data_IF_095034684798
#
_entry.id   IF_095034684798
#
_cell.length_a   1.000
_cell.length_b   1.000
_cell.length_c   1.000
_cell.angle_alpha   90.00
_cell.angle_beta   90.00
_cell.angle_gamma   90.00
#
_symmetry.space_group_name_H-M   'P 1'
#
loop_
_entity.id
_entity.type
_entity.pdbx_description
1 polymer ?
#
# COMPACT_ATOMS: atom_id res chain seq x y z
N UNK A 1 -4.15 8.91 26.77
CA UNK A 1 -3.59 8.08 26.63
C UNK A 1 -3.47 7.58 26.19
N UNK A 2 -2.84 7.44 26.52
CA UNK A 2 -2.55 6.78 25.80
C UNK A 2 -2.31 6.35 25.23
N UNK A 3 -2.31 6.25 24.79
CA UNK A 3 -1.44 5.96 24.23
C UNK A 3 -1.61 5.75 23.23
N UNK A 4 -2.09 5.63 23.17
CA UNK A 4 -1.85 5.82 21.90
C UNK A 4 -1.15 4.71 20.89
N UNK A 5 -1.36 5.12 20.00
CA UNK A 5 -0.26 3.36 19.22
C UNK A 5 0.79 3.30 18.98
N UNK A 6 1.36 2.31 19.24
CA UNK A 6 3.27 2.52 19.35
C UNK A 6 3.30 1.99 18.00
N UNK A 7 2.43 1.64 17.23
CA UNK A 7 2.96 1.22 15.89
C UNK A 7 1.60 1.74 14.95
N UNK A 8 2.25 2.58 14.25
CA UNK A 8 0.63 3.25 13.13
C UNK A 8 0.45 2.16 11.90
N UNK A 9 0.93 0.97 11.87
CA UNK A 9 0.52 0.14 11.21
C UNK A 9 0.34 -1.53 11.55
N UNK A 10 -0.12 -1.40 12.97
CA UNK A 10 -0.33 -2.60 13.70
C UNK A 10 -1.61 -3.08 13.08
N UNK A 11 -2.64 -2.41 12.66
CA UNK A 11 -4.01 -2.64 12.21
C UNK A 11 -3.42 -3.11 10.61
N UNK A 12 -3.73 -4.45 9.90
CA UNK A 12 -3.44 -4.52 8.70
C UNK A 12 -4.55 -3.80 7.60
N UNK A 13 -5.52 -3.85 8.51
CA UNK A 13 -7.02 -2.91 7.59
C UNK A 13 -6.40 -1.37 7.36
N UNK A 14 -6.19 -1.25 8.53
CA UNK A 14 -5.68 0.40 8.52
C UNK A 14 -4.60 0.34 7.57
N UNK A 15 -3.99 0.04 7.78
CA UNK A 15 -2.37 -0.34 6.84
C UNK A 15 -2.11 -0.78 5.46
N UNK A 16 -3.78 -1.55 5.09
CA UNK A 16 -3.83 -1.81 3.98
C UNK A 16 -4.03 -0.35 2.76
N UNK A 17 -5.26 0.37 3.79
CA UNK A 17 -5.41 1.71 3.12
C UNK A 17 -4.29 2.33 3.02
N UNK A 18 -3.58 2.77 3.93
CA UNK A 18 -2.54 3.48 3.85
C UNK A 18 -1.51 3.14 2.48
N UNK A 19 -1.56 1.79 2.35
CA UNK A 19 -0.69 1.54 0.97
C UNK A 19 -1.32 2.18 -0.27
N UNK A 20 -2.50 1.79 0.15
CA UNK A 20 -3.49 2.28 -1.48
C UNK A 20 -2.85 3.90 -1.61
N UNK A 21 -3.38 4.62 -0.37
CA UNK A 21 -2.80 6.35 -0.18
C UNK A 21 -1.76 6.45 -0.45
N UNK A 22 -0.64 5.35 -0.21
CA UNK A 22 0.97 5.75 -0.72
C UNK A 22 0.89 5.32 -2.11
N UNK A 23 0.09 4.35 -2.46
CA UNK A 23 0.53 4.13 -4.28
C UNK A 23 -0.08 5.07 -5.25
N UNK A 24 -1.56 5.83 -4.48
CA UNK A 24 -1.78 6.70 -4.92
C UNK A 24 -1.37 8.09 -4.81
N UNK A 25 0.10 8.21 -4.13
CA UNK A 25 0.57 9.37 -4.00
C UNK A 25 1.99 9.23 -5.37
N UNK A 26 2.21 8.15 -5.23
CA UNK A 26 3.55 8.09 -6.40
C UNK A 26 3.06 8.35 -7.79
N UNK A 27 3.89 8.79 -8.71
CA UNK A 27 3.39 8.81 -9.98
C UNK A 27 3.64 8.05 -10.56
N UNK A 28 2.88 7.32 -11.05
CA UNK A 28 2.40 6.50 -12.29
C UNK A 28 3.43 6.34 -13.43
N UNK A 29 4.07 5.00 -13.54
CA UNK A 29 4.59 5.36 -14.79
C UNK A 29 3.92 4.60 -16.03
N UNK A 30 4.10 4.51 -17.08
CA UNK A 30 3.61 4.12 -18.14
C UNK A 30 2.30 2.87 -18.05
N UNK A 31 1.30 2.97 -18.45
CA UNK A 31 0.38 1.91 -18.44
C UNK A 31 -0.30 1.72 -17.05
N UNK A 32 0.37 2.70 -15.74
CA UNK A 32 -0.35 2.79 -14.80
C UNK A 32 0.79 1.85 -14.09
N UNK A 33 1.76 1.51 -14.14
CA UNK A 33 2.56 0.92 -13.24
C UNK A 33 2.87 1.36 -12.54
N UNK A 34 2.94 1.03 -11.13
CA UNK A 34 3.65 1.77 -9.84
C UNK A 34 3.90 0.73 -8.78
N UNK A 35 5.94 1.39 -8.95
CA UNK A 35 6.65 0.31 -8.32
C UNK A 35 6.65 -0.09 -6.84
N UNK A 36 6.54 -1.18 -6.56
CA UNK A 36 6.17 -1.51 -5.04
C UNK A 36 7.28 -1.17 -4.40
N UNK A 37 8.63 -0.72 -4.83
CA UNK A 37 9.91 0.00 -3.94
C UNK A 37 9.04 1.25 -3.80
N UNK A 38 8.70 1.53 -4.05
CA UNK A 38 8.58 3.01 -4.38
C UNK A 38 7.07 3.24 -2.75
N UNK A 39 6.33 2.49 -3.22
CA UNK A 39 5.21 2.26 -1.80
C UNK A 39 6.32 1.88 -0.66
N UNK A 40 7.15 0.65 -0.60
CA UNK A 40 7.66 0.53 0.49
C UNK A 40 8.77 1.78 0.91
N UNK A 41 9.18 2.38 0.03
CA UNK A 41 10.37 3.91 0.33
C UNK A 41 9.23 4.62 1.70
N UNK A 42 7.94 4.91 1.11
CA UNK A 42 7.04 6.01 1.85
C UNK A 42 6.50 5.19 3.06
N UNK A 43 6.25 3.91 2.71
CA UNK A 43 6.12 2.74 4.54
C UNK A 43 6.33 3.06 5.41
N UNK A 44 7.79 3.22 4.78
CA UNK A 44 9.32 2.72 6.15
C UNK A 44 9.25 4.13 6.67
N UNK A 45 9.18 5.05 5.84
CA UNK A 45 9.62 6.75 6.31
C UNK A 45 8.65 6.68 6.81
N UNK A 46 7.16 6.44 7.09
CA UNK A 46 5.87 6.97 7.50
C UNK A 46 5.63 5.93 8.98
N UNK A 47 7.06 4.84 9.45
CA UNK A 47 7.02 4.52 10.76
C UNK A 47 7.06 3.16 10.45
N UNK A 48 6.64 2.50 9.07
CA UNK A 48 6.03 1.00 9.03
C UNK A 48 7.83 0.28 9.29
N UNK A 49 7.49 -1.06 9.22
CA UNK A 49 8.56 -1.90 9.39
C UNK A 49 8.60 -3.06 8.34
N UNK A 50 8.91 -3.75 7.57
CA UNK A 50 9.26 -4.50 6.57
C UNK A 50 8.39 -5.86 6.68
N UNK A 51 7.82 -5.98 7.98
CA UNK A 51 6.56 -7.04 7.80
C UNK A 51 5.54 -6.69 7.88
N UNK A 52 5.40 -4.93 8.55
CA UNK A 52 4.16 -4.44 8.31
C UNK A 52 3.77 -4.26 6.65
N UNK A 53 4.78 -3.90 6.33
CA UNK A 53 4.54 -4.01 5.21
C UNK A 53 4.14 -4.88 3.80
N UNK A 54 4.86 -5.93 4.04
CA UNK A 54 4.44 -7.39 3.64
C UNK A 54 2.98 -7.85 3.76
N UNK A 55 2.66 -7.82 4.84
CA UNK A 55 1.03 -7.55 5.67
C UNK A 55 0.46 -7.13 4.95
N UNK A 56 0.51 -5.75 4.46
CA UNK A 56 -0.48 -5.06 4.56
C UNK A 56 -0.38 -4.63 3.03
N UNK A 57 0.19 -4.77 2.03
CA UNK A 57 0.55 -5.01 0.96
C UNK A 57 -0.19 -6.39 0.47
N UNK A 58 -0.47 -7.59 1.08
CA UNK A 58 -1.19 -8.88 0.95
C UNK A 58 -2.63 -8.30 1.07
N UNK A 59 -2.86 -7.49 2.29
CA UNK A 59 -4.05 -7.64 2.46
C UNK A 59 -4.87 -6.55 1.46
N UNK A 60 -4.08 -5.61 1.10
CA UNK A 60 -4.42 -4.64 -0.57
C UNK A 60 -5.08 -5.30 -1.43
N UNK A 61 -4.14 -6.19 -2.00
CA UNK A 61 -4.18 -7.55 -2.65
C UNK A 61 -5.71 -8.10 -2.43
N UNK A 62 -5.61 -8.66 -1.40
CA UNK A 62 -6.79 -9.92 -0.89
C UNK A 62 -7.88 -8.60 -1.64
N UNK A 63 -8.56 -7.37 -0.97
CA UNK A 63 -9.15 -6.21 -0.99
C UNK A 63 -9.65 -6.33 -2.32
N UNK A 64 -8.78 -6.52 -3.24
CA UNK A 64 -9.28 -6.36 -4.58
C UNK A 64 -8.89 -4.75 -5.06
N UNK A 65 -8.14 -4.37 -4.16
CA UNK A 65 -7.47 -2.56 -4.69
C UNK A 65 -6.45 -2.50 -5.71
N UNK A 66 -5.79 -3.65 -5.31
CA UNK A 66 -4.44 -3.59 -6.20
C UNK A 66 -3.92 -4.58 -6.94
N UNK A 67 -3.48 -5.09 -7.80
CA UNK A 67 -3.21 -5.93 -8.88
C UNK A 67 -1.66 -6.33 -8.55
N UNK A 68 -0.70 -7.04 -8.03
CA UNK A 68 0.51 -7.20 -8.56
C UNK A 68 0.75 -7.86 -9.64
N UNK A 69 2.23 -7.64 -10.73
CA UNK A 69 2.09 -8.70 -11.77
C UNK A 69 3.29 -9.34 -11.04
N UNK A 70 2.96 -10.46 -12.11
CA UNK A 70 4.12 -11.59 -11.62
C UNK A 70 5.16 -11.52 -11.36
N UNK A 71 5.93 -10.27 -11.97
CA UNK A 71 7.52 -9.99 -11.79
C UNK A 71 7.37 -9.66 -10.37
N UNK A 72 6.63 -9.57 -9.51
CA UNK A 72 6.65 -8.93 -8.03
C UNK A 72 7.07 -7.47 -8.24
N UNK A 73 7.90 -6.56 -8.89
CA UNK A 73 8.02 -5.51 -9.19
C UNK A 73 6.91 -4.23 -8.45
N UNK A 74 5.91 -4.72 -9.49
CA UNK A 74 4.80 -3.47 -9.60
C UNK A 74 3.50 -4.05 -9.31
N UNK A 75 2.86 -2.91 -8.82
CA UNK A 75 1.29 -2.88 -9.10
C UNK A 75 0.52 -1.98 -9.90
N UNK A 76 -1.00 -2.58 -9.92
CA UNK A 76 -1.52 -1.38 -10.65
C UNK A 76 -2.70 -1.16 -9.41
N UNK A 77 -3.95 -0.42 -9.94
CA UNK A 77 -4.84 0.07 -8.62
C UNK A 77 -5.57 -1.12 -10.14
N UNK A 78 -7.10 -1.44 -8.90
CA UNK A 78 -7.78 -2.06 -10.07
C UNK A 78 -9.13 -0.61 -10.03
N UNK A 79 -10.42 -1.17 -10.68
CA UNK A 79 -11.45 -0.27 -10.70
C UNK A 79 -11.85 -0.32 -9.23
N UNK A 80 -11.69 -0.97 -8.09
CA UNK A 80 -12.34 -1.20 -6.61
C UNK A 80 -10.91 -0.15 -6.22
N UNK A 81 -9.42 -0.17 -6.61
CA UNK A 81 -8.77 0.56 -5.70
C UNK A 81 -9.17 1.91 -6.21
N UNK A 82 -9.13 2.59 -7.87
CA UNK A 82 -9.22 3.72 -8.18
C UNK A 82 -10.53 4.16 -7.51
N UNK A 83 -11.94 3.77 -6.87
CA UNK A 83 -12.92 3.71 -6.83
C UNK A 83 -12.97 4.66 -5.22
N UNK A 84 -11.41 4.15 -4.74
CA UNK A 84 -11.43 4.88 -3.31
C UNK A 84 -10.99 6.21 -3.53
N UNK A 85 -10.55 6.46 -4.52
CA UNK A 85 -10.03 7.95 -4.59
C UNK A 85 -10.99 8.70 -5.74
N UNK A 86 -12.23 7.97 -6.49
CA UNK A 86 -12.78 9.08 -6.83
C UNK A 86 -13.77 10.23 -6.40
#
# INVERSE_FOLDING_TARGET
>A
MKFVADHPFADPESAARRIADFANAVEAVQDGRIFIELINAQFLKAGGTPDQFRAALDRAIAKGWIERHESGTYVKFTQAGADLFA
#
